data_IF_625193248765
#
_entry.id   IF_625193248765
#
_cell.length_a   1.000
_cell.length_b   1.000
_cell.length_c   1.000
_cell.angle_alpha   90.00
_cell.angle_beta   90.00
_cell.angle_gamma   90.00
#
_symmetry.space_group_name_H-M   'P 1'
#
loop_
_entity.id
_entity.type
_entity.pdbx_description
1 polymer ?
#
# COMPACT_ATOMS: atom_id res chain seq x y z
N UNK A 1 -2.07 1.95 -33.79
CA UNK A 1 -1.17 1.48 -32.73
C UNK A 1 -2.05 0.61 -32.29
N UNK A 2 -1.39 -0.69 -32.39
CA UNK A 2 -2.05 -1.68 -31.49
C UNK A 2 -2.76 -1.21 -30.24
N UNK A 3 -3.72 -1.50 -30.01
CA UNK A 3 -4.32 -1.47 -28.85
C UNK A 3 -3.61 -1.82 -27.64
N UNK A 4 -3.30 -1.72 -26.91
CA UNK A 4 -2.45 -2.15 -25.76
C UNK A 4 -3.29 -2.61 -24.59
N UNK A 5 -3.16 -3.82 -24.12
CA UNK A 5 -3.81 -4.16 -23.12
C UNK A 5 -4.14 -3.09 -21.62
N UNK A 6 -4.38 -2.86 -21.39
CA UNK A 6 -4.36 -1.89 -19.73
C UNK A 6 -5.43 -2.36 -18.81
N UNK A 7 -4.93 -2.27 -17.68
CA UNK A 7 -5.16 -2.95 -16.62
C UNK A 7 -5.94 -1.81 -16.01
N UNK A 8 -5.96 -1.31 -16.22
CA UNK A 8 -6.43 0.48 -15.74
C UNK A 8 -8.03 0.61 -16.98
N UNK A 9 -8.15 -0.05 -17.71
CA UNK A 9 -9.06 0.11 -18.72
C UNK A 9 -10.25 -0.83 -18.26
N UNK A 10 -9.91 -1.23 -17.02
CA UNK A 10 -10.89 -2.71 -16.75
C UNK A 10 -10.29 -2.49 -15.19
N UNK A 11 -11.17 -2.15 -14.05
CA UNK A 11 -10.60 -2.64 -12.75
C UNK A 11 -10.58 -3.67 -12.36
N UNK A 12 -11.63 -4.88 -12.68
CA UNK A 12 -12.08 -5.93 -11.90
C UNK A 12 -11.06 -6.75 -12.57
N UNK A 13 -10.59 -6.46 -13.79
CA UNK A 13 -9.37 -7.25 -14.60
C UNK A 13 -8.02 -6.98 -13.76
N UNK A 14 -7.58 -5.43 -13.75
CA UNK A 14 -6.64 -5.83 -12.76
C UNK A 14 -6.54 -6.09 -11.91
N UNK A 15 -7.89 -6.41 -10.31
CA UNK A 15 -7.42 -6.74 -9.37
C UNK A 15 -7.44 -7.74 -9.26
N UNK A 16 -7.95 -8.96 -10.43
CA UNK A 16 -7.98 -10.20 -10.21
C UNK A 16 -6.66 -10.51 -10.72
N UNK A 17 -5.89 -9.50 -11.57
CA UNK A 17 -4.54 -10.09 -11.78
C UNK A 17 -4.09 -9.88 -10.81
N UNK A 18 -3.76 -9.04 -9.76
CA UNK A 18 -3.07 -8.87 -8.61
C UNK A 18 -3.22 -9.70 -7.46
N UNK A 19 -4.20 -10.25 -7.67
CA UNK A 19 -5.10 -11.21 -6.39
C UNK A 19 -4.39 -12.46 -6.60
N UNK A 20 -4.32 -12.86 -8.38
CA UNK A 20 -4.14 -14.04 -8.63
C UNK A 20 -2.44 -14.51 -8.55
N UNK A 21 -1.23 -13.65 -8.80
CA UNK A 21 -0.58 -13.46 -9.43
C UNK A 21 0.06 -13.84 -7.63
N UNK A 22 1.67 -13.94 -7.38
CA UNK A 22 2.32 -13.73 -6.53
C UNK A 22 3.73 -12.70 -6.79
N UNK A 23 2.95 -12.01 -7.33
CA UNK A 23 3.90 -10.59 -7.75
C UNK A 23 4.19 -9.64 -6.43
N UNK A 24 3.11 -9.38 -6.22
CA UNK A 24 3.00 -8.27 -5.00
C UNK A 24 3.92 -9.10 -3.57
N UNK A 25 3.84 -10.12 -3.51
CA UNK A 25 4.44 -10.69 -2.26
C UNK A 25 6.27 -11.00 -2.58
N UNK A 26 6.21 -11.21 -3.91
CA UNK A 26 7.62 -10.83 -4.52
C UNK A 26 8.25 -9.41 -4.07
N UNK A 27 7.14 -8.73 -5.00
CA UNK A 27 7.99 -7.00 -4.61
C UNK A 27 8.04 -6.82 -2.60
N UNK A 28 6.93 -7.21 -1.90
CA UNK A 28 7.47 -7.33 -0.78
C UNK A 28 8.43 -7.40 -0.30
N UNK A 29 8.58 -8.81 -0.58
CA UNK A 29 9.88 -9.65 -0.15
C UNK A 29 11.30 -8.53 -0.66
N UNK A 30 11.51 -8.29 -2.01
CA UNK A 30 12.26 -7.23 -2.89
C UNK A 30 12.54 -6.03 -1.65
N UNK A 31 11.05 -5.63 -1.32
CA UNK A 31 11.62 -4.40 -0.31
C UNK A 31 12.31 -4.46 1.08
N UNK A 32 11.79 -5.39 1.58
CA UNK A 32 12.32 -6.28 3.02
C UNK A 32 13.97 -5.51 3.37
N UNK A 33 15.11 -6.16 2.43
CA UNK A 33 16.18 -5.42 2.55
C UNK A 33 16.04 -3.86 3.06
N UNK A 34 15.65 -2.80 1.99
CA UNK A 34 15.26 -1.85 2.30
C UNK A 34 14.67 -1.19 3.09
N UNK A 35 13.40 -2.02 3.73
CA UNK A 35 13.18 -1.83 5.12
C UNK A 35 13.89 -2.23 6.32
N UNK A 36 14.65 -2.93 6.01
CA UNK A 36 16.01 -2.77 6.78
C UNK A 36 16.88 -2.05 7.50
N UNK A 37 17.14 -1.83 6.26
CA UNK A 37 17.92 -0.41 6.44
C UNK A 37 17.39 0.80 6.64
N UNK A 38 16.43 1.02 7.28
CA UNK A 38 15.80 2.41 7.05
C UNK A 38 16.35 3.19 8.45
N UNK A 39 16.64 4.42 8.44
CA UNK A 39 17.04 4.75 9.58
C UNK A 39 15.98 6.56 9.89
N UNK A 40 15.13 5.98 10.09
CA UNK A 40 13.72 7.43 10.11
C UNK A 40 14.52 8.68 10.99
N UNK A 41 13.88 9.59 10.34
CA UNK A 41 14.21 11.01 11.29
C UNK A 41 12.82 10.96 12.27
N UNK A 42 13.21 11.94 13.38
CA UNK A 42 11.88 12.52 14.09
C UNK A 42 11.00 13.31 13.56
N UNK A 43 10.05 13.15 13.39
CA UNK A 43 8.96 12.19 14.51
C UNK A 43 8.68 11.08 14.11
N UNK A 44 8.59 10.69 12.66
CA UNK A 44 8.18 9.86 12.68
C UNK A 44 8.84 9.42 11.14
N UNK A 45 8.48 7.59 11.03
CA UNK A 45 8.63 7.71 9.58
C UNK A 45 7.35 7.73 8.81
N UNK A 46 8.08 7.69 7.34
CA UNK A 46 6.60 8.39 6.67
C UNK A 46 6.87 8.33 5.14
N UNK A 47 5.54 7.01 4.72
CA UNK A 47 5.41 6.85 3.65
C UNK A 47 4.55 7.30 2.67
N UNK A 48 4.53 7.15 1.31
CA UNK A 48 3.61 7.71 0.29
C UNK A 48 3.70 6.62 -0.94
N UNK A 49 2.45 6.33 -0.78
CA UNK A 49 2.21 5.15 -1.70
C UNK A 49 0.95 5.98 -2.83
N UNK A 50 2.04 6.06 -4.03
CA UNK A 50 0.88 6.77 -5.29
C UNK A 50 -0.39 5.98 -5.68
N UNK A 51 -0.47 4.78 -5.94
CA UNK A 51 -1.42 3.62 -6.22
C UNK A 51 -1.75 2.60 -5.17
N UNK A 52 -2.46 2.56 -4.31
CA UNK A 52 -2.25 1.77 -3.01
C UNK A 52 -2.63 0.05 -3.58
N UNK A 53 -4.03 0.10 -5.02
CA UNK A 53 -4.47 -0.91 -5.50
C UNK A 53 -5.29 -1.41 -4.26
N UNK A 54 -5.31 -2.74 -3.73
CA UNK A 54 -6.31 -3.80 -3.27
C UNK A 54 -5.48 -3.09 -1.69
N UNK A 55 -4.30 -2.54 -1.75
CA UNK A 55 -3.81 -2.12 -0.35
C UNK A 55 -2.74 -3.87 -0.09
N UNK A 56 -2.63 -4.63 -0.35
CA UNK A 56 -2.00 -6.01 -0.13
C UNK A 56 -0.62 -5.80 -0.33
N UNK A 57 0.55 -4.88 -1.20
CA UNK A 57 1.87 -4.51 -0.98
C UNK A 57 1.40 -3.88 0.07
N UNK A 58 1.22 -3.05 0.53
CA UNK A 58 0.88 -1.55 1.11
C UNK A 58 0.85 -2.04 2.89
N UNK A 59 -0.04 -3.00 3.14
CA UNK A 59 -0.34 -3.81 4.48
C UNK A 59 1.61 -4.65 4.81
N UNK A 60 1.69 -5.45 3.38
CA UNK A 60 2.56 -5.85 3.80
C UNK A 60 4.13 -5.48 4.20
N UNK A 61 3.96 -4.12 3.38
CA UNK A 61 5.20 -3.05 4.07
C UNK A 61 5.01 -2.20 5.00
N UNK A 62 3.87 -1.95 5.67
CA UNK A 62 3.31 -1.76 6.89
C UNK A 62 3.94 -2.21 8.15
N UNK A 63 3.68 -3.64 7.80
CA UNK A 63 3.83 -4.89 8.80
C UNK A 63 4.87 -4.46 8.80
N UNK A 64 6.11 -4.81 7.70
CA UNK A 64 7.46 -4.63 7.81
C UNK A 64 8.04 -3.75 8.83
N UNK A 65 7.55 -2.58 8.30
CA UNK A 65 7.91 -1.06 9.23
C UNK A 65 7.32 -1.55 10.80
N UNK A 66 6.02 -2.05 11.33
CA UNK A 66 5.64 -2.26 12.47
C UNK A 66 6.87 -3.10 13.11
N UNK A 67 7.03 -3.86 12.33
CA UNK A 67 8.24 -5.53 13.25
C UNK A 67 9.13 -4.90 13.31
N UNK A 68 10.36 -3.88 12.25
CA UNK A 68 10.93 -3.70 12.14
C UNK A 68 11.28 -2.30 13.37
N UNK A 69 10.51 -1.45 13.30
CA UNK A 69 10.55 -0.17 14.08
C UNK A 69 9.18 -0.05 15.05
N UNK A 70 9.04 -0.81 16.22
CA UNK A 70 7.55 -0.87 17.01
C UNK A 70 7.74 0.67 17.63
N UNK A 71 8.73 1.21 17.83
CA UNK A 71 8.36 2.20 19.23
C UNK A 71 8.43 3.68 18.08
N UNK A 72 8.57 3.93 16.59
CA UNK A 72 8.63 4.41 15.94
C UNK A 72 6.83 4.88 14.90
N UNK A 73 6.40 5.79 15.25
CA UNK A 73 5.53 6.46 14.84
C UNK A 73 5.41 6.05 13.24
N UNK A 74 4.05 5.97 12.28
CA UNK A 74 4.67 5.54 11.28
C UNK A 74 3.05 6.14 10.66
N UNK A 75 3.69 7.08 9.53
CA UNK A 75 2.21 7.89 8.93
C UNK A 75 2.08 7.59 7.81
N UNK A 76 1.48 6.91 7.02
CA UNK A 76 0.77 6.63 5.81
C UNK A 76 0.20 7.14 4.66
N UNK A 77 0.73 7.82 3.51
CA UNK A 77 -0.11 8.32 2.89
C UNK A 77 -0.02 7.90 1.30
N UNK A 78 -1.14 7.65 1.10
CA UNK A 78 -1.72 6.66 -0.32
C UNK A 78 -2.88 7.47 -1.08
N UNK A 79 -2.59 7.56 -2.25
CA UNK A 79 -3.54 7.92 -3.23
C UNK A 79 -4.26 6.87 -4.05
N UNK A 80 -5.71 6.77 -4.69
CA UNK A 80 -6.52 6.09 -5.31
C UNK A 80 -7.21 7.11 -6.06
N UNK A 81 -7.39 6.26 -7.12
CA UNK A 81 -8.45 6.40 -8.58
C UNK A 81 -9.98 5.92 -7.68
N UNK A 82 -9.78 4.40 -7.75
CA UNK A 82 -10.54 3.70 -7.93
C UNK A 82 -11.43 3.65 -6.43
N UNK A 83 -12.47 3.61 -6.30
CA UNK A 83 -13.56 3.29 -4.89
C UNK A 83 -13.42 2.36 -4.14
N UNK A 84 -13.52 1.11 -5.85
CA UNK A 84 -13.28 -0.37 -5.14
C UNK A 84 -11.90 -0.98 -4.30
N UNK A 85 -10.85 -0.36 -4.93
CA UNK A 85 -9.53 -0.04 -4.41
C UNK A 85 -9.62 0.26 -2.49
N UNK A 86 -10.00 1.75 -2.49
CA UNK A 86 -10.03 1.70 -1.42
C UNK A 86 -11.07 0.89 -0.15
N UNK A 87 -12.38 0.58 -0.76
CA UNK A 87 -12.73 -0.03 0.02
C UNK A 87 -12.08 -1.71 0.43
N UNK A 88 -11.22 -2.18 -0.68
CA UNK A 88 -10.41 -3.41 -0.79
C UNK A 88 -9.60 -3.24 0.99
N UNK A 89 -8.75 -2.15 0.76
CA UNK A 89 -7.45 -1.42 1.41
C UNK A 89 -8.32 -1.35 2.55
N UNK A 90 -9.52 -0.97 2.37
CA UNK A 90 -9.85 -0.12 4.13
C UNK A 90 -10.39 -1.48 5.17
N UNK A 91 -10.63 -2.88 3.94
CA UNK A 91 -11.05 -3.84 4.83
C UNK A 91 -9.63 -4.70 5.65
N UNK A 92 -8.19 -4.26 5.06
CA UNK A 92 -6.96 -4.98 5.47
C UNK A 92 -6.46 -3.99 6.79
N UNK A 93 -7.20 -2.23 6.89
CA UNK A 93 -5.89 -1.51 8.04
C UNK A 93 -6.78 -2.19 9.19
N UNK A 94 -7.63 -2.55 9.65
CA UNK A 94 -7.87 -2.65 11.03
C UNK A 94 -6.64 -3.70 11.88
N UNK A 95 -6.01 -4.23 11.35
CA UNK A 95 -4.86 -5.39 11.65
C UNK A 95 -3.83 -4.41 11.84
N UNK A 96 -3.17 -3.44 11.23
CA UNK A 96 -2.57 -2.93 11.11
C UNK A 96 -2.59 -1.92 12.31
N UNK A 97 -3.55 -1.65 12.29
CA UNK A 97 -3.48 -0.66 13.73
C UNK A 97 -3.73 -0.93 15.09
N UNK A 98 -3.76 -2.42 14.98
CA UNK A 98 -3.94 -2.62 16.50
C UNK A 98 -2.63 -3.25 16.47
N UNK A 99 -1.65 -3.90 15.67
CA UNK A 99 -0.46 -4.16 15.79
C UNK A 99 0.73 -2.96 16.17
N UNK A 100 0.03 -1.69 15.86
CA UNK A 100 0.80 -0.25 15.90
C UNK A 100 0.36 0.83 16.10
N UNK A 101 0.25 0.97 17.77
CA UNK A 101 -0.70 2.04 17.81
C UNK A 101 -0.47 3.90 17.04
N UNK A 102 0.66 3.71 16.93
CA UNK A 102 1.06 5.10 16.14
C UNK A 102 1.28 5.08 15.28
N UNK A 103 0.10 4.48 14.70
CA UNK A 103 0.15 4.42 12.51
C UNK A 103 -0.72 5.73 12.57
N UNK A 104 -0.91 6.45 11.50
CA UNK A 104 -1.79 7.43 10.91
C UNK A 104 -1.71 7.17 9.39
N UNK A 105 -2.72 6.83 8.85
CA UNK A 105 -3.56 6.17 7.86
C UNK A 105 -4.11 7.52 6.81
N UNK A 106 -3.65 8.04 6.03
CA UNK A 106 -4.92 8.61 5.31
C UNK A 106 -4.68 8.33 3.56
N UNK A 107 -6.30 8.54 2.85
CA UNK A 107 -6.04 8.20 1.88
C UNK A 107 -6.73 9.59 1.12
N UNK A 108 -6.36 9.47 0.25
CA UNK A 108 -6.87 10.62 -0.87
C UNK A 108 -7.28 10.11 -2.10
N UNK A 109 -8.66 10.27 -1.86
CA UNK A 109 -9.20 9.89 -3.17
C UNK A 109 -9.49 10.65 -4.60
N UNK A 110 -9.08 10.39 -5.26
CA UNK A 110 -9.05 11.37 -6.43
C UNK A 110 -9.77 10.60 -7.80
N UNK A 111 -11.32 11.55 -7.88
CA UNK A 111 -11.72 11.35 -8.85
C UNK A 111 -11.28 11.84 -10.28
N UNK A 112 -10.71 12.59 -10.11
CA UNK A 112 -10.08 13.48 -11.21
C UNK A 112 -9.23 12.47 -11.86
N UNK A 113 -9.40 11.86 -13.27
CA UNK A 113 -7.84 11.27 -14.04
C UNK A 113 -7.92 12.00 -15.43
N UNK A 114 -7.37 12.38 -15.47
CA UNK A 114 -7.49 13.40 -16.35
C UNK A 114 -5.84 12.45 -17.55
#
# INVERSE_FOLDING_TARGET
>A
MKKNFRFFDNRQKYLLFVTTTNEKNKIADALRPIVQNLKPKNPALKIFDAGMGDGSLLMNVMRQCHQKMPNIPLLVSTKEISMEDVRLGLEKLPDRFVEHKNTVFVISLSLIHI
#
